data_IF_878313407384
#
_entry.id   IF_878313407384
#
_cell.length_a   1.000
_cell.length_b   1.000
_cell.length_c   1.000
_cell.angle_alpha   90.00
_cell.angle_beta   90.00
_cell.angle_gamma   90.00
#
_symmetry.space_group_name_H-M   'P 1'
#
loop_
_entity.id
_entity.type
_entity.pdbx_description
1 polymer ?
#
# COMPACT_ATOMS: atom_id res chain seq x y z
N UNK A 1 -10.39 22.16 8.01
CA UNK A 1 -8.77 22.20 9.33
C UNK A 1 -7.81 21.48 8.88
N UNK A 2 -6.81 22.51 8.41
CA UNK A 2 -5.65 21.63 7.74
C UNK A 2 -4.70 21.17 9.26
N UNK A 3 -4.48 19.82 9.05
CA UNK A 3 -3.96 19.16 10.16
C UNK A 3 -2.39 19.43 9.41
N UNK A 4 -1.45 19.77 10.82
CA UNK A 4 -0.11 19.75 10.79
C UNK A 4 0.27 18.46 11.29
N UNK A 5 0.24 17.81 9.93
CA UNK A 5 0.93 16.83 10.22
C UNK A 5 2.49 16.19 10.76
N UNK A 6 3.60 17.44 10.98
CA UNK A 6 4.92 17.38 11.34
C UNK A 6 5.14 17.25 12.02
N UNK A 7 3.74 17.81 13.33
CA UNK A 7 3.65 17.95 15.07
C UNK A 7 4.19 16.46 15.30
N UNK A 8 3.95 15.53 14.67
CA UNK A 8 3.70 14.18 15.11
C UNK A 8 5.25 13.52 14.80
N UNK A 9 6.30 14.28 13.96
CA UNK A 9 7.47 13.88 13.30
C UNK A 9 8.83 13.96 14.68
N UNK A 10 9.51 13.14 14.93
CA UNK A 10 10.17 13.52 15.83
C UNK A 10 10.98 14.69 15.07
N UNK A 11 12.13 15.55 16.14
CA UNK A 11 12.22 16.64 15.99
C UNK A 11 13.70 16.39 14.92
N UNK A 12 14.10 15.81 14.81
CA UNK A 12 15.26 15.15 13.88
C UNK A 12 15.07 15.08 12.52
N UNK A 13 13.22 14.24 12.56
CA UNK A 13 13.06 14.21 10.93
C UNK A 13 12.59 15.84 10.43
N UNK A 14 11.68 16.31 11.38
CA UNK A 14 11.03 17.18 10.93
C UNK A 14 11.70 18.15 10.06
N UNK A 15 13.18 19.04 9.75
CA UNK A 15 13.79 19.53 8.77
C UNK A 15 14.13 18.98 7.45
N UNK A 16 14.07 17.67 7.69
CA UNK A 16 13.72 16.98 6.31
C UNK A 16 12.96 16.92 5.70
N UNK A 17 11.59 16.68 5.85
CA UNK A 17 10.13 16.73 5.58
C UNK A 17 10.07 18.28 5.15
N UNK A 18 9.78 19.10 5.89
CA UNK A 18 9.89 20.52 5.40
C UNK A 18 10.56 20.70 4.16
N UNK A 19 11.84 20.56 3.81
CA UNK A 19 12.91 20.76 3.10
C UNK A 19 12.34 20.48 1.68
N UNK A 20 11.54 19.04 1.46
CA UNK A 20 11.29 18.57 0.15
C UNK A 20 10.54 19.48 -0.45
N UNK A 21 9.55 20.25 0.28
CA UNK A 21 8.02 20.50 -0.96
C UNK A 21 7.32 19.69 -1.12
N UNK A 22 6.07 20.55 -1.58
CA UNK A 22 5.12 19.07 -2.00
C UNK A 22 5.39 18.51 -3.14
N UNK A 23 4.66 17.43 -3.28
CA UNK A 23 4.40 16.43 -4.72
C UNK A 23 4.43 16.92 -5.85
N UNK A 24 5.12 16.47 -6.89
CA UNK A 24 4.42 17.07 -8.46
C UNK A 24 2.88 16.54 -8.42
N UNK A 25 2.00 17.70 -8.98
CA UNK A 25 0.48 17.52 -9.04
C UNK A 25 0.06 17.60 -7.55
N UNK A 26 0.49 17.92 -6.82
CA UNK A 26 -0.58 18.16 -5.73
C UNK A 26 -1.58 19.09 -5.83
N UNK A 27 -1.61 19.42 -6.90
CA UNK A 27 -2.70 20.57 -7.24
C UNK A 27 -4.19 20.40 -7.71
N UNK A 28 -3.97 18.98 -7.94
CA UNK A 28 -5.20 18.20 -8.34
C UNK A 28 -5.56 17.43 -7.08
N UNK A 29 -7.60 18.16 -7.12
CA UNK A 29 -8.09 17.20 -5.97
C UNK A 29 -7.82 15.68 -6.28
N UNK A 30 -7.50 14.77 -5.19
CA UNK A 30 -6.99 13.73 -5.04
C UNK A 30 -7.97 13.47 -4.52
N UNK A 31 -9.31 13.76 -4.16
CA UNK A 31 -10.51 12.78 -3.47
C UNK A 31 -11.77 12.08 -4.33
N UNK A 32 -11.63 11.49 -4.50
CA UNK A 32 -13.23 10.68 -4.78
C UNK A 32 -14.13 10.35 -3.77
N UNK A 33 -15.16 11.05 -4.06
CA UNK A 33 -16.21 10.59 -3.64
C UNK A 33 -16.57 9.23 -3.30
N UNK A 34 -17.03 9.05 -1.82
CA UNK A 34 -17.44 7.48 -1.90
C UNK A 34 -19.00 8.04 -1.20
N UNK A 35 -19.90 7.13 -2.47
CA UNK A 35 -21.18 7.45 -2.38
C UNK A 35 -21.80 6.01 -1.93
N UNK A 36 -21.60 5.19 -2.49
CA UNK A 36 -22.54 4.05 -2.05
C UNK A 36 -22.36 3.54 -0.47
N UNK A 37 -23.07 2.77 0.59
CA UNK A 37 -23.35 2.10 1.91
C UNK A 37 -22.14 1.27 2.31
N UNK A 38 -21.40 1.46 3.13
CA UNK A 38 -20.33 0.67 3.59
C UNK A 38 -20.88 -0.74 3.61
N UNK A 39 -21.76 -0.72 4.19
CA UNK A 39 -22.24 -2.23 4.27
C UNK A 39 -22.44 -2.65 3.05
N UNK A 40 -22.94 -2.21 1.46
CA UNK A 40 -22.96 -2.80 0.45
C UNK A 40 -21.59 -2.61 -0.33
N UNK A 41 -20.30 -2.13 0.23
CA UNK A 41 -19.09 -1.87 -0.46
C UNK A 41 -18.43 -3.07 -0.55
N UNK A 42 -17.75 -3.22 -1.85
CA UNK A 42 -16.52 -4.00 -1.87
C UNK A 42 -15.33 -3.44 -1.19
N UNK A 43 -14.09 -3.85 -0.42
CA UNK A 43 -13.67 -3.19 0.02
C UNK A 43 -11.96 -3.62 -0.33
N UNK A 44 -10.59 -3.21 -0.90
CA UNK A 44 -9.52 -3.57 -1.10
C UNK A 44 -8.78 -3.00 -0.37
N UNK A 45 -7.52 -3.36 0.01
CA UNK A 45 -6.55 -2.73 1.07
C UNK A 45 -5.10 -3.07 0.00
N UNK A 46 -4.47 -1.71 -0.14
CA UNK A 46 -3.26 -1.74 -0.44
C UNK A 46 -1.88 -1.53 0.80
N UNK A 47 -0.88 -2.36 0.82
CA UNK A 47 -0.03 -1.87 1.48
C UNK A 47 1.34 -1.58 1.34
N UNK A 48 2.01 -0.95 1.52
CA UNK A 48 3.43 -0.65 1.05
C UNK A 48 4.52 -1.51 2.06
N UNK A 49 4.66 -2.17 2.68
CA UNK A 49 5.42 -3.38 3.10
C UNK A 49 5.96 -4.07 2.25
N UNK A 50 5.80 -4.34 0.74
CA UNK A 50 6.67 -4.89 0.09
C UNK A 50 6.59 -6.64 0.34
N UNK A 51 5.00 -7.01 0.43
CA UNK A 51 4.94 -8.22 0.77
C UNK A 51 4.69 -8.38 -0.77
N UNK A 52 5.17 -9.71 -0.95
CA UNK A 52 4.81 -10.62 -2.22
C UNK A 52 5.18 -12.35 -1.60
N UNK A 53 4.41 -13.31 -2.90
CA UNK A 53 4.05 -14.73 -2.58
C UNK A 53 5.74 -15.24 -2.76
N UNK A 54 6.49 -15.84 -1.95
CA UNK A 54 7.87 -16.90 -2.12
C UNK A 54 8.21 -17.04 -3.62
N UNK A 55 6.84 -18.21 -3.78
CA UNK A 55 7.04 -19.01 -4.67
C UNK A 55 6.72 -19.07 -5.57
N UNK A 56 5.72 -17.85 -6.24
CA UNK A 56 5.56 -16.97 -7.25
C UNK A 56 5.52 -15.83 -7.97
N UNK A 57 5.93 -15.30 -7.07
CA UNK A 57 6.72 -13.78 -7.49
C UNK A 57 8.09 -13.46 -7.51
N UNK A 58 8.17 -12.64 -8.26
CA UNK A 58 9.63 -12.01 -7.63
C UNK A 58 9.57 -11.05 -6.54
N UNK A 59 10.72 -11.01 -6.00
CA UNK A 59 10.76 -10.18 -5.39
C UNK A 59 11.02 -8.40 -5.69
N UNK A 60 11.20 -7.78 -4.89
CA UNK A 60 11.16 -5.99 -5.46
C UNK A 60 12.54 -6.17 -5.36
N UNK A 61 13.13 -5.33 -6.36
CA UNK A 61 14.34 -4.85 -6.23
C UNK A 61 14.78 -4.20 -5.14
N UNK A 62 15.53 -4.86 -4.12
CA UNK A 62 16.26 -4.09 -2.84
C UNK A 62 17.68 -3.70 -3.01
N UNK A 63 18.24 -4.76 -4.08
CA UNK A 63 19.41 -4.31 -4.32
C UNK A 63 20.34 -3.39 -5.10
N UNK A 64 18.70 -2.55 -6.06
CA UNK A 64 18.75 -1.46 -7.08
C UNK A 64 18.94 -0.18 -5.60
N UNK A 65 17.47 -0.50 -4.71
CA UNK A 65 17.19 0.51 -3.82
C UNK A 65 18.55 0.52 -2.72
N UNK A 66 19.15 -0.44 -2.79
CA UNK A 66 20.28 0.08 -2.00
C UNK A 66 21.47 0.82 -2.66
N UNK A 67 21.55 0.57 -3.56
CA UNK A 67 22.63 0.94 -4.64
C UNK A 67 22.10 2.14 -5.34
N UNK A 68 21.37 2.75 -5.58
CA UNK A 68 20.69 3.91 -5.86
C UNK A 68 19.77 4.76 -4.94
N UNK A 69 20.24 5.77 -4.30
CA UNK A 69 19.58 6.49 -3.22
C UNK A 69 18.48 7.22 -4.29
N UNK A 70 17.45 7.52 -4.11
CA UNK A 70 16.52 8.05 -4.39
C UNK A 70 15.49 7.26 -5.42
N UNK A 71 16.28 5.95 -5.93
CA UNK A 71 15.28 5.12 -6.37
C UNK A 71 14.38 4.30 -5.67
N UNK A 72 12.90 3.99 -5.93
CA UNK A 72 12.52 2.85 -5.77
C UNK A 72 11.59 1.84 -6.48
N UNK A 73 11.58 0.76 -6.01
CA UNK A 73 11.04 -0.63 -6.97
C UNK A 73 9.47 0.48 -7.03
N UNK A 74 9.04 0.77 -8.18
CA UNK A 74 7.48 1.12 -8.81
C UNK A 74 6.52 -0.20 -9.57
N UNK A 75 7.48 -1.60 -9.35
CA UNK A 75 6.14 -2.61 -9.28
C UNK A 75 5.28 -2.53 -8.65
N UNK A 76 4.58 -3.55 -8.51
CA UNK A 76 3.42 -4.70 -7.37
C UNK A 76 3.49 -5.71 -7.39
N UNK A 77 2.50 -6.16 -6.01
CA UNK A 77 2.38 -7.10 -6.49
C UNK A 77 1.26 -7.83 -5.68
N UNK A 78 0.65 -9.20 -6.22
CA UNK A 78 -0.88 -9.32 -6.19
C UNK A 78 -0.83 -10.36 -4.79
N UNK A 79 -1.00 -10.32 -3.12
CA UNK A 79 -1.40 -11.17 -2.56
C UNK A 79 -3.24 -11.28 -2.41
N UNK A 80 -3.16 -12.58 -2.46
CA UNK A 80 -4.27 -13.24 -2.40
C UNK A 80 -4.59 -13.07 -0.69
N UNK A 81 -6.14 -12.74 -0.11
CA UNK A 81 -6.49 -13.03 0.12
C UNK A 81 -6.49 -14.25 1.15
N UNK A 82 -6.38 -15.49 0.82
CA UNK A 82 -6.26 -16.57 1.09
C UNK A 82 -4.83 -16.81 1.42
N UNK A 83 -4.01 -15.83 1.20
CA UNK A 83 -2.34 -16.10 1.09
C UNK A 83 -2.16 -16.09 2.75
N UNK A 84 -1.75 -17.10 3.20
CA UNK A 84 -1.32 -17.72 4.82
C UNK A 84 0.43 -16.98 4.89
N UNK A 85 0.59 -17.11 6.13
CA UNK A 85 1.93 -16.75 6.41
C UNK A 85 3.18 -17.25 6.10
N UNK A 86 3.11 -18.75 5.69
CA UNK A 86 4.16 -19.44 5.20
C UNK A 86 4.48 -19.04 3.65
N UNK A 87 3.23 -18.46 3.10
CA UNK A 87 3.21 -18.38 1.76
C UNK A 87 4.01 -17.04 1.36
N UNK A 88 4.15 -15.78 2.63
CA UNK A 88 4.36 -14.62 2.64
C UNK A 88 5.94 -14.21 2.60
N UNK A 89 6.91 -13.51 1.62
CA UNK A 89 8.00 -12.71 2.28
C UNK A 89 7.76 -11.04 2.09
N UNK A 90 8.64 -10.57 2.40
CA UNK A 90 8.84 -8.58 2.94
C UNK A 90 10.19 -9.26 2.04
N UNK A 91 9.81 -7.80 1.58
CA UNK A 91 11.10 -6.55 0.72
C UNK A 91 11.19 -5.27 0.87
N UNK A 92 11.56 -5.02 1.84
CA UNK A 92 11.47 -3.26 2.54
C UNK A 92 12.77 -3.59 2.98
N UNK A 93 13.69 -2.23 2.93
CA UNK A 93 14.76 -1.70 4.14
C UNK A 93 14.51 -1.40 5.33
N UNK A 94 13.26 -0.58 5.56
CA UNK A 94 13.18 0.30 6.75
C UNK A 94 12.28 0.27 8.02
N UNK A 95 11.37 -1.66 7.45
CA UNK A 95 10.77 -1.93 8.50
C UNK A 95 11.10 -3.41 9.04
N UNK A 96 10.50 -4.21 10.08
CA UNK A 96 11.38 -5.25 10.38
C UNK A 96 10.62 -6.27 10.05
N UNK A 97 11.22 -6.83 9.60
CA UNK A 97 10.78 -7.95 8.68
C UNK A 97 10.54 -8.88 9.25
N UNK A 98 10.80 -9.56 10.24
CA UNK A 98 10.70 -10.78 11.29
C UNK A 98 9.41 -10.49 12.38
N UNK A 99 9.15 -9.17 12.44
CA UNK A 99 7.96 -8.79 13.38
C UNK A 99 6.57 -8.81 11.99
N UNK A 100 6.65 -8.38 11.03
CA UNK A 100 5.63 -8.61 9.42
C UNK A 100 5.34 -10.11 9.23
N UNK A 101 6.37 -10.59 9.30
CA UNK A 101 6.63 -12.32 8.97
C UNK A 101 5.90 -12.96 10.22
N UNK A 102 5.70 -12.05 11.52
CA UNK A 102 5.88 -12.96 12.41
C UNK A 102 3.78 -12.58 12.56
N UNK A 103 3.57 -11.52 12.19
CA UNK A 103 2.06 -11.15 12.55
C UNK A 103 1.51 -10.27 10.97
N UNK A 104 1.57 -10.87 9.84
CA UNK A 104 1.26 -10.12 8.24
C UNK A 104 -0.12 -9.37 8.30
N UNK A 105 -1.16 -9.35 9.62
CA UNK A 105 -2.21 -8.21 9.97
C UNK A 105 -1.62 -7.15 10.16
N UNK A 106 -0.44 -6.87 10.67
CA UNK A 106 -0.28 -5.99 11.37
C UNK A 106 0.09 -4.61 9.53
N UNK A 107 0.90 -5.94 8.72
CA UNK A 107 0.89 -4.68 7.55
C UNK A 107 -0.37 -4.71 6.50
N UNK A 108 -1.14 -5.95 6.39
CA UNK A 108 -2.24 -6.17 5.57
C UNK A 108 -2.60 -7.11 6.66
N UNK A 109 -3.85 -5.82 6.51
CA UNK A 109 -5.35 -7.15 7.65
C UNK A 109 -6.11 -7.12 6.87
N UNK A 110 -6.03 -8.11 6.28
CA UNK A 110 -6.81 -8.99 5.39
C UNK A 110 -7.50 -9.94 5.93
N UNK A 111 -7.63 -10.40 7.34
CA UNK A 111 -8.53 -10.95 7.89
C UNK A 111 -9.37 -10.45 8.86
N UNK A 112 -8.63 -9.22 9.08
CA UNK A 112 -9.64 -8.16 9.68
C UNK A 112 -11.10 -7.56 9.14
N UNK A 113 -10.35 -7.30 7.85
CA UNK A 113 -11.22 -6.95 7.03
C UNK A 113 -12.40 -7.95 6.28
N UNK A 114 -12.08 -9.30 6.35
CA UNK A 114 -12.86 -10.34 5.97
C UNK A 114 -13.98 -10.82 7.49
N UNK A 115 -13.21 -10.18 8.39
CA UNK A 115 -14.34 -10.21 9.88
C UNK A 115 -15.52 -9.18 9.75
N UNK A 116 -14.54 -7.58 9.26
CA UNK A 116 -16.01 -6.65 8.68
C UNK A 116 -16.99 -7.41 7.82
N UNK A 117 -16.39 -7.83 6.64
CA UNK A 117 -17.85 -8.54 5.81
C UNK A 117 -18.10 -9.77 6.61
N UNK A 118 -18.00 -10.07 7.02
CA UNK A 118 -19.11 -11.42 8.22
C UNK A 118 -20.13 -10.98 8.73
N UNK A 119 -19.32 -9.51 9.89
CA UNK A 119 -20.31 -8.89 10.55
C UNK A 119 -21.37 -8.03 9.79
N UNK A 120 -20.77 -8.12 8.55
CA UNK A 120 -21.73 -6.77 7.87
C UNK A 120 -21.82 -5.37 7.78
N UNK A 121 -20.33 -5.04 8.39
CA UNK A 121 -19.86 -3.50 8.44
C UNK A 121 -19.50 -3.57 6.96
N UNK A 122 -18.95 -4.29 6.19
CA UNK A 122 -18.99 -4.05 4.44
C UNK A 122 -19.18 -4.82 4.04
N UNK A 123 -19.90 -4.95 2.66
CA UNK A 123 -20.65 -5.62 1.84
C UNK A 123 -19.51 -6.77 1.59
N UNK A 124 -18.63 -6.88 1.37
CA UNK A 124 -17.31 -7.83 0.94
C UNK A 124 -15.94 -7.08 0.79
N UNK A 125 -14.57 -7.97 1.22
CA UNK A 125 -13.79 -7.99 0.53
C UNK A 125 -13.12 -8.50 -0.36
N UNK A 126 -12.13 -7.77 -1.34
CA UNK A 126 -11.68 -7.89 -2.06
C UNK A 126 -10.95 -9.36 -2.55
N UNK A 127 -10.96 -10.27 -3.50
CA UNK A 127 -10.11 -11.65 -3.62
C UNK A 127 -8.92 -11.09 -3.15
N UNK A 128 -8.38 -10.67 -3.94
CA UNK A 128 -7.07 -10.28 -3.62
C UNK A 128 -6.59 -8.70 -2.89
N UNK A 129 -5.52 -8.04 -2.56
CA UNK A 129 -4.86 -6.82 -2.39
C UNK A 129 -3.39 -6.41 -2.83
N UNK A 130 -3.74 -5.71 -3.36
CA UNK A 130 -2.03 -4.98 -3.78
C UNK A 130 -1.32 -4.42 -2.53
N UNK A 131 -0.01 -4.99 -3.05
CA UNK A 131 1.58 -4.63 -2.42
C UNK A 131 2.32 -4.04 -3.16
N UNK A 132 3.09 -2.44 -2.60
CA UNK A 132 3.86 -2.24 -3.35
C UNK A 132 5.35 -2.12 -2.55
N UNK A 133 6.30 -1.09 -2.66
CA UNK A 133 7.20 -0.63 -1.80
C UNK A 133 6.69 0.64 -0.93
N UNK A 134 7.35 1.19 0.09
CA UNK A 134 7.17 2.09 0.58
C UNK A 134 7.97 3.04 0.31
N UNK A 135 9.36 3.01 -0.43
CA UNK A 135 9.93 4.26 -0.69
C UNK A 135 9.63 4.31 -2.58
N UNK A 136 9.39 5.22 -2.81
CA UNK A 136 9.21 5.55 -4.28
C UNK A 136 10.11 6.82 -4.83
N UNK A 137 10.40 6.70 -5.88
CA UNK A 137 11.44 7.97 -6.58
C UNK A 137 10.01 8.88 -6.41
N UNK A 138 11.05 10.17 -6.29
CA UNK A 138 10.17 11.41 -6.10
C UNK A 138 9.30 11.81 -7.42
N UNK A 139 9.35 11.69 -8.17
CA UNK A 139 9.34 12.05 -9.82
C UNK A 139 7.80 11.57 -9.81
N UNK A 140 7.75 9.93 -9.01
CA UNK A 140 6.85 9.00 -9.52
C UNK A 140 6.37 8.46 -10.79
N UNK A 141 7.38 8.71 -11.91
CA UNK A 141 6.82 8.42 -13.37
C UNK A 141 6.60 7.36 -13.50
N UNK A 142 7.37 6.13 -12.82
CA UNK A 142 6.71 4.55 -13.17
C UNK A 142 5.67 4.61 -12.52
N UNK A 143 5.41 5.66 -11.64
CA UNK A 143 3.80 4.95 -10.52
C UNK A 143 2.82 5.56 -11.96
N UNK A 144 2.65 6.64 -12.15
CA UNK A 144 1.82 7.56 -13.17
C UNK A 144 1.99 7.00 -14.34
N UNK A 145 2.39 6.66 -14.64
CA UNK A 145 2.37 5.52 -16.29
C UNK A 145 2.51 4.49 -16.38
N UNK A 146 2.59 3.36 -15.42
CA UNK A 146 2.38 2.29 -15.02
C UNK A 146 1.58 1.95 -13.85
N UNK A 147 2.28 2.23 -13.04
CA UNK A 147 1.73 1.37 -11.74
C UNK A 147 -0.25 1.36 -11.37
N UNK A 148 -0.09 2.66 -11.42
CA UNK A 148 -1.45 3.53 -11.20
C UNK A 148 -2.78 3.13 -12.10
N UNK A 149 -2.34 2.78 -13.18
CA UNK A 149 -3.13 2.78 -14.30
C UNK A 149 -3.09 1.11 -13.79
N UNK A 150 -2.19 0.01 -13.88
CA UNK A 150 -2.48 -1.16 -13.65
C UNK A 150 -3.37 -1.42 -12.36
N UNK A 151 -3.37 -0.69 -11.34
CA UNK A 151 -3.83 -0.88 -9.85
C UNK A 151 -5.14 -0.50 -10.34
N UNK A 152 -5.31 0.44 -10.72
CA UNK A 152 -7.15 0.96 -11.40
C UNK A 152 -7.57 -0.41 -12.14
N UNK A 153 -7.52 -0.22 -12.87
CA UNK A 153 -7.26 -1.42 -13.95
C UNK A 153 -8.22 -3.09 -12.98
N UNK A 154 -6.94 -3.44 -12.19
CA UNK A 154 -6.77 -4.38 -11.41
C UNK A 154 -8.26 -3.86 -10.39
N UNK A 155 -8.40 -3.38 -9.67
CA UNK A 155 -9.11 -2.95 -8.69
C UNK A 155 -10.49 -2.90 -9.25
N UNK A 156 -10.79 -2.17 -10.35
CA UNK A 156 -12.15 -2.75 -11.17
C UNK A 156 -12.23 -3.57 -11.96
N UNK A 157 -11.61 -4.30 -12.21
CA UNK A 157 -11.75 -5.77 -12.86
C UNK A 157 -12.81 -6.75 -11.18
N UNK A 158 -11.74 -6.11 -9.63
CA UNK A 158 -12.33 -6.38 -8.23
C UNK A 158 -13.50 -6.47 -8.13
N UNK A 159 -14.21 -5.45 -9.00
CA UNK A 159 -15.55 -4.03 -8.48
C UNK A 159 -14.90 -3.85 -7.01
N UNK A 160 -13.70 -3.13 -7.00
CA UNK A 160 -13.72 -2.68 -5.50
C UNK A 160 -14.42 -0.96 -5.82
N UNK A 161 -15.11 -0.95 -4.38
CA UNK A 161 -15.74 0.35 -4.09
C UNK A 161 -15.18 1.07 -3.33
N UNK A 162 -13.87 0.62 -2.70
CA UNK A 162 -13.19 1.91 -1.89
C UNK A 162 -11.39 0.74 -1.78
N UNK A 163 -10.67 1.47 -1.15
CA UNK A 163 -9.17 0.83 -0.97
C UNK A 163 -8.92 1.69 0.30
N UNK A 164 -8.29 0.43 1.07
CA UNK A 164 -7.65 1.37 2.37
C UNK A 164 -6.38 1.35 2.04
N UNK A 165 -5.70 2.00 2.71
CA UNK A 165 -4.18 2.22 2.48
C UNK A 165 -3.75 2.09 3.90
N UNK A 166 -3.29 0.50 3.71
CA UNK A 166 -2.11 0.18 4.58
C UNK A 166 -0.60 0.59 4.69
N UNK A 167 -0.12 1.92 5.12
CA UNK A 167 1.47 2.18 5.29
C UNK A 167 2.15 1.09 6.16
N UNK A 168 3.48 1.30 5.78
CA UNK A 168 4.50 0.55 6.44
C UNK A 168 5.52 1.08 6.44
#
# INVERSE_FOLDING_TARGET
>A
MQVDSFRFLPRSFRPLYEGRGPFPGEEDQVWAPFAKRLAESRIAILTSAGLYLKATQESFDLEREQTHPGWGDPTWRRIPAAAVRSDLAVAHLHINEEDVLADPEIALPANALEGFAIEGIIGSATSDHPSVMGYQERSLEGWRENTAPELIAHLRDESADGLILAPA
#
